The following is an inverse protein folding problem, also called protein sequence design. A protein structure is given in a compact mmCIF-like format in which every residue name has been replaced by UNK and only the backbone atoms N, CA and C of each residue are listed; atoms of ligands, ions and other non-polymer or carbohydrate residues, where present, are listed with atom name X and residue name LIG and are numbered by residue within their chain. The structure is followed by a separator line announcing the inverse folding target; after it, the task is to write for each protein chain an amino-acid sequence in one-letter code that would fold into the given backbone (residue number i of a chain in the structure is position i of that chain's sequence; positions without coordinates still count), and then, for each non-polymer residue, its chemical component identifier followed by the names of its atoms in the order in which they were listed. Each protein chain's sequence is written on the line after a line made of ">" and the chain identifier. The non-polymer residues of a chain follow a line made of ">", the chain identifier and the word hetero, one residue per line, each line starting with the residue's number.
data_IF_522391336443
#
_entry.id   IF_522391336443
#
_cell.length_a   1.000
_cell.length_b   1.000
_cell.length_c   1.000
_cell.angle_alpha   90.00
_cell.angle_beta   90.00
_cell.angle_gamma   90.00
#
_symmetry.space_group_name_H-M   'P 1'
#
loop_
_entity.id
_entity.type
_entity.pdbx_description
1 polymer ?
#
# COMPACT_ATOMS: atom_id res chain seq x y z
N UNK A 1 16.64 0.89 20.78
CA UNK A 1 16.24 1.68 19.34
C UNK A 1 16.16 3.47 19.75
N UNK A 2 16.94 4.09 19.10
CA UNK A 2 16.80 5.53 19.47
C UNK A 2 15.89 5.94 18.03
N UNK A 3 14.89 6.53 19.05
CA UNK A 3 13.46 6.72 17.81
C UNK A 3 13.56 7.66 16.94
N UNK A 4 14.58 8.86 17.50
CA UNK A 4 15.03 9.72 16.45
C UNK A 4 15.79 9.70 15.29
N UNK A 5 16.27 8.52 15.73
CA UNK A 5 17.15 8.36 14.08
C UNK A 5 16.70 7.30 12.90
N UNK A 6 15.57 6.76 13.45
CA UNK A 6 14.29 6.14 12.48
C UNK A 6 13.53 7.47 12.00
N UNK A 7 13.27 8.45 13.02
CA UNK A 7 12.51 9.62 12.36
C UNK A 7 12.82 10.10 11.57
N UNK A 8 14.33 10.70 11.77
CA UNK A 8 15.32 11.06 10.58
C UNK A 8 15.10 10.57 9.18
N UNK A 9 15.32 9.02 9.39
CA UNK A 9 15.14 8.27 7.97
C UNK A 9 14.06 8.69 7.00
N UNK A 10 13.41 8.44 8.09
CA UNK A 10 11.57 8.17 7.56
C UNK A 10 11.17 9.54 6.80
N UNK A 11 11.44 10.56 7.46
CA UNK A 11 11.49 12.24 7.29
C UNK A 11 12.03 12.00 5.67
N UNK A 12 13.00 11.72 5.60
CA UNK A 12 13.77 11.76 4.49
C UNK A 12 13.06 11.51 3.15
N UNK A 13 12.70 10.00 3.91
CA UNK A 13 11.82 9.58 2.06
C UNK A 13 10.09 9.96 2.13
N UNK A 14 9.66 10.65 3.35
CA UNK A 14 8.37 11.53 3.10
C UNK A 14 8.83 12.61 2.34
N UNK A 15 9.99 12.97 2.46
CA UNK A 15 10.46 14.38 1.28
C UNK A 15 10.75 14.19 0.01
N UNK A 16 11.14 13.12 -0.23
CA UNK A 16 11.16 12.30 -1.75
C UNK A 16 10.19 12.29 -2.17
N UNK A 17 9.41 11.72 -2.01
CA UNK A 17 8.01 11.67 -1.97
C UNK A 17 7.15 12.80 -2.85
N UNK A 18 7.34 13.81 -1.58
CA UNK A 18 6.93 14.76 -1.61
C UNK A 18 7.06 16.03 -2.73
N UNK A 19 8.64 15.96 -2.89
CA UNK A 19 9.00 15.91 -4.10
C UNK A 19 8.70 15.87 -5.19
N UNK A 20 7.92 15.17 -5.52
CA UNK A 20 7.14 15.44 -6.92
C UNK A 20 5.60 14.61 -6.89
N UNK A 21 5.33 15.55 -7.14
CA UNK A 21 3.45 15.48 -7.24
C UNK A 21 3.55 14.34 -8.30
N UNK A 22 4.01 14.16 -9.73
CA UNK A 22 3.61 12.56 -10.06
C UNK A 22 3.55 11.27 -9.51
N UNK A 23 4.73 11.50 -8.42
CA UNK A 23 4.61 10.05 -7.74
C UNK A 23 3.55 10.08 -6.63
N UNK A 24 2.80 11.08 -6.00
CA UNK A 24 2.11 11.12 -5.28
C UNK A 24 0.32 10.26 -6.20
N UNK A 25 0.34 11.34 -6.91
CA UNK A 25 -0.64 11.04 -7.93
C UNK A 25 -0.57 9.46 -8.59
N UNK A 26 0.48 8.83 -8.70
CA UNK A 26 0.62 7.13 -9.28
C UNK A 26 0.23 6.94 -8.16
N UNK A 27 0.47 6.99 -7.16
CA UNK A 27 -0.06 6.00 -5.85
C UNK A 27 -1.33 5.82 -5.62
N UNK A 28 -2.01 6.85 -5.77
CA UNK A 28 -3.49 6.78 -5.64
C UNK A 28 -4.18 6.65 -7.37
N UNK A 29 -3.57 6.70 -7.85
CA UNK A 29 -3.97 6.39 -9.40
C UNK A 29 -4.59 5.19 -9.97
N UNK A 30 -3.30 4.25 -9.54
CA UNK A 30 -3.04 2.74 -9.87
C UNK A 30 -4.48 1.84 -9.20
N UNK A 31 -3.83 1.80 -7.87
CA UNK A 31 -5.24 1.37 -7.04
C UNK A 31 -6.83 1.67 -7.20
N UNK A 32 -6.97 3.13 -7.04
CA UNK A 32 -8.16 3.31 -8.10
C UNK A 32 -8.54 2.49 -9.11
N UNK A 33 -7.81 2.85 -10.51
CA UNK A 33 -8.15 2.22 -11.45
C UNK A 33 -8.48 0.48 -11.23
N UNK A 34 -7.40 -0.17 -10.29
CA UNK A 34 -8.07 -1.45 -10.05
C UNK A 34 -9.35 -1.66 -9.51
N UNK A 35 -9.26 -1.15 -8.04
CA UNK A 35 -10.87 -0.96 -7.90
C UNK A 35 -11.98 -0.78 -8.44
N UNK A 36 -12.12 -0.02 -9.26
CA UNK A 36 -12.93 0.46 -10.42
C UNK A 36 -13.29 -0.68 -11.68
N UNK A 37 -12.01 -0.75 -12.01
CA UNK A 37 -12.14 -2.02 -13.02
C UNK A 37 -12.58 -3.57 -12.89
N UNK A 38 -12.14 -3.85 -11.25
CA UNK A 38 -12.68 -5.17 -10.96
C UNK A 38 -13.77 -4.91 -10.24
N UNK A 39 -14.39 -4.17 -9.77
CA UNK A 39 -15.51 -3.80 -9.34
C UNK A 39 -16.82 -3.70 -10.38
N UNK A 40 -16.63 -3.42 -11.70
CA UNK A 40 -17.42 -3.60 -12.26
C UNK A 40 -17.15 -4.93 -13.45
N UNK A 41 -15.86 -5.25 -13.23
CA UNK A 41 -16.45 -6.85 -13.40
C UNK A 41 -16.53 -8.01 -12.80
N UNK A 42 -16.71 -7.53 -11.79
CA UNK A 42 -17.70 -8.42 -10.59
C UNK A 42 -18.88 -8.28 -10.70
N UNK A 43 -19.76 -6.73 -10.84
CA UNK A 43 -20.70 -6.55 -11.05
C UNK A 43 -21.68 -7.17 -12.50
N UNK A 44 -20.77 -7.17 -13.25
CA UNK A 44 -21.01 -7.77 -14.86
C UNK A 44 -21.36 -9.32 -14.44
N UNK A 45 -20.12 -9.89 -14.11
CA UNK A 45 -20.43 -11.34 -13.39
C UNK A 45 -21.86 -11.72 -12.72
N UNK A 46 -22.52 -10.74 -11.66
CA UNK A 46 -23.50 -10.89 -11.31
C UNK A 46 -24.98 -10.98 -11.49
N UNK A 47 -24.73 -9.84 -13.08
CA UNK A 47 -25.75 -9.41 -13.32
C UNK A 47 -26.02 -10.95 -14.95
N UNK A 48 -25.27 -11.53 -15.19
CA UNK A 48 -25.39 -12.06 -16.11
C UNK A 48 -25.37 -13.39 -15.56
N UNK A 49 -25.52 -14.27 -14.38
CA UNK A 49 -25.25 -15.54 -13.65
C UNK A 49 -25.80 -15.59 -12.60
N UNK A 50 -26.83 -16.05 -12.37
CA UNK A 50 -27.71 -16.55 -11.27
C UNK A 50 -27.05 -17.66 -10.30
N UNK A 51 -25.77 -18.22 -10.67
CA UNK A 51 -24.90 -19.06 -10.68
C UNK A 51 -24.39 -18.76 -8.95
N UNK A 52 -23.60 -17.37 -8.97
CA UNK A 52 -23.03 -17.06 -7.85
C UNK A 52 -23.39 -15.53 -7.57
N UNK A 53 -24.17 -15.67 -6.62
CA UNK A 53 -24.61 -15.06 -5.13
C UNK A 53 -23.16 -14.53 -4.34
N UNK A 54 -22.65 -13.05 -4.35
CA UNK A 54 -21.78 -12.45 -3.89
C UNK A 54 -20.81 -12.41 -3.97
N UNK A 55 -20.29 -12.51 -5.54
CA UNK A 55 -19.31 -12.26 -6.54
C UNK A 55 -18.62 -10.80 -6.56
N UNK A 56 -19.01 -10.35 -6.18
CA UNK A 56 -18.86 -8.60 -6.27
C UNK A 56 -18.21 -8.80 -4.77
N UNK A 57 -18.80 -9.39 -3.63
CA UNK A 57 -17.77 -9.05 -2.32
C UNK A 57 -16.48 -9.94 -2.84
N UNK A 58 -16.62 -11.43 -2.83
CA UNK A 58 -15.49 -12.25 -3.33
C UNK A 58 -14.22 -11.66 -4.25
N UNK A 59 -14.88 -10.84 -5.26
CA UNK A 59 -13.85 -10.56 -5.80
C UNK A 59 -12.65 -9.56 -5.19
N UNK A 60 -13.90 -8.62 -5.14
CA UNK A 60 -13.84 -7.19 -5.15
C UNK A 60 -12.28 -7.29 -3.72
N UNK A 61 -12.67 -7.61 -3.07
CA UNK A 61 -12.32 -8.00 -1.44
C UNK A 61 -10.73 -8.81 -1.81
N UNK A 62 -10.67 -9.78 -2.55
CA UNK A 62 -9.79 -10.91 -3.11
C UNK A 62 -8.58 -9.74 -3.80
N UNK A 63 -9.16 -8.76 -4.25
CA UNK A 63 -8.12 -7.82 -5.23
C UNK A 63 -7.28 -6.66 -4.64
N UNK A 64 -8.33 -6.34 -3.32
CA UNK A 64 -7.79 -4.78 -2.93
C UNK A 64 -6.92 -5.83 -1.47
N UNK A 65 -6.89 -6.85 -1.35
CA UNK A 65 -6.24 -7.44 -0.10
C UNK A 65 -4.78 -8.22 -0.94
N UNK A 66 -4.87 -8.13 -2.04
CA UNK A 66 -3.65 -8.39 -2.78
C UNK A 66 -3.53 -7.45 -3.37
N UNK A 67 -3.85 -6.01 -3.84
CA UNK A 67 -3.30 -4.98 -3.88
C UNK A 67 -2.68 -4.30 -2.40
N UNK A 68 -2.91 -4.45 -1.33
CA UNK A 68 -2.40 -3.89 -0.21
C UNK A 68 -0.96 -4.60 -0.14
N UNK A 69 -0.85 -6.40 -0.07
CA UNK A 69 0.20 -7.43 -0.10
C UNK A 69 1.45 -6.81 -1.54
N UNK A 70 0.65 -6.48 -2.26
CA UNK A 70 1.31 -6.30 -3.74
C UNK A 70 2.44 -5.07 -3.29
N UNK A 71 1.74 -3.76 -3.15
CA UNK A 71 2.34 -2.30 -2.77
C UNK A 71 2.75 -2.04 -1.47
N UNK A 72 2.90 -3.48 -0.66
CA UNK A 72 4.01 -3.04 0.76
C UNK A 72 5.37 -3.42 -0.01
N UNK A 73 5.31 -4.92 -0.38
CA UNK A 73 6.21 -5.62 -0.78
C UNK A 73 7.11 -4.62 -1.79
N UNK A 74 6.27 -3.94 -2.99
CA UNK A 74 6.91 -3.02 -3.91
C UNK A 74 7.61 -1.94 -3.26
N UNK A 75 6.76 -1.33 -2.55
CA UNK A 75 7.40 -0.13 -2.20
C UNK A 75 8.52 0.17 -0.63
N UNK A 76 8.66 -1.02 0.15
CA UNK A 76 10.13 -0.99 0.76
C UNK A 76 10.61 -1.65 -0.30
N UNK A 77 10.98 -2.03 -1.28
CA UNK A 77 12.21 -2.59 -2.40
C UNK A 77 12.45 -1.52 -2.81
N UNK A 78 11.42 -0.59 -3.03
CA UNK A 78 11.65 0.58 -3.93
C UNK A 78 12.67 1.45 -3.60
N UNK A 79 11.64 1.77 -1.80
CA UNK A 79 12.81 2.41 -0.98
C UNK A 79 14.52 2.33 -0.66
N UNK A 80 14.32 0.98 -0.52
CA UNK A 80 15.74 0.23 -0.31
C UNK A 80 16.97 0.50 -1.84
N UNK A 81 16.00 0.24 -3.00
CA UNK A 81 16.67 0.63 -4.51
C UNK A 81 17.10 2.33 -4.89
N UNK A 82 16.08 3.17 -3.98
CA UNK A 82 16.54 4.60 -3.76
C UNK A 82 17.94 4.80 -3.17
N UNK A 83 18.16 4.09 -2.07
CA UNK A 83 19.27 4.32 -1.23
C UNK A 83 20.26 4.03 -1.78
N UNK A 84 20.33 2.56 -2.89
CA UNK A 84 21.67 2.18 -3.39
C UNK A 84 21.51 2.85 -4.48
N UNK A 85 20.90 3.55 -5.27
CA UNK A 85 20.56 4.52 -6.34
C UNK A 85 20.98 5.98 -5.59
N UNK A 86 20.99 6.58 -4.33
CA UNK A 86 21.64 7.69 -4.22
C UNK A 86 22.97 7.77 -3.64
N UNK A 87 23.22 6.30 -4.10
CA UNK A 87 24.98 6.16 -3.51
C UNK A 87 25.28 6.38 -1.50
N UNK A 88 24.05 6.40 -1.30
CA UNK A 88 23.61 6.84 0.28
C UNK A 88 23.65 5.76 1.50
N UNK A 89 23.45 4.34 0.64
CA UNK A 89 23.89 3.10 1.07
C UNK A 89 25.13 2.60 2.39
N UNK A 90 26.12 3.26 1.65
CA UNK A 90 27.13 3.33 2.39
C UNK A 90 27.44 4.24 3.69
N UNK A 91 26.98 5.77 3.06
CA UNK A 91 26.84 6.34 4.55
C UNK A 91 25.85 6.02 5.62
N UNK A 92 25.12 5.07 5.47
CA UNK A 92 23.88 4.67 6.43
C UNK A 92 24.87 3.41 7.45
N UNK A 93 25.63 3.13 6.61
CA UNK A 93 26.60 1.85 7.47
C UNK A 93 27.87 1.95 7.82
N UNK A 94 28.00 3.57 8.15
CA UNK A 94 29.06 4.23 8.78
C UNK A 94 28.60 4.96 9.52
N UNK A 95 27.86 5.42 9.61
CA UNK A 95 27.10 6.15 10.51
C UNK A 95 26.30 5.11 11.72
N UNK A 96 26.30 5.29 12.85
CA UNK A 96 25.93 4.64 13.96
C UNK A 96 24.36 4.32 14.41
N UNK A 97 23.49 4.05 13.32
CA UNK A 97 22.79 3.50 13.06
C UNK A 97 22.65 1.86 12.74
N UNK A 98 22.19 1.01 13.48
CA UNK A 98 21.76 -0.34 13.54
C UNK A 98 21.18 -0.67 12.46
N UNK A 99 21.46 -1.26 11.67
CA UNK A 99 20.45 -2.24 10.55
C UNK A 99 18.72 -2.30 11.05
N UNK A 100 18.56 -2.92 11.97
CA UNK A 100 16.80 -2.88 12.68
C UNK A 100 16.40 -1.68 12.57
N UNK A 101 16.75 -0.35 12.86
CA UNK A 101 16.58 0.91 12.78
C UNK A 101 16.25 1.27 11.54
N UNK A 102 17.28 1.01 10.36
CA UNK A 102 17.04 1.69 8.89
C UNK A 102 15.59 0.44 8.18
N UNK A 103 15.65 -0.87 9.04
CA UNK A 103 14.35 -1.48 8.24
C UNK A 103 12.97 -1.15 9.21
N UNK A 104 13.26 -1.10 9.88
CA UNK A 104 12.27 -0.37 10.80
C UNK A 104 11.65 1.44 9.94
N UNK A 105 12.67 1.73 9.47
CA UNK A 105 12.10 3.38 9.18
C UNK A 105 11.86 2.96 7.75
N UNK A 106 12.41 1.81 6.92
CA UNK A 106 11.72 1.71 5.07
C UNK A 106 10.31 1.21 5.51
N UNK A 107 10.25 0.24 6.21
CA UNK A 107 8.85 -0.57 6.63
C UNK A 107 8.04 0.60 6.83
N UNK A 108 8.03 1.12 8.05
CA UNK A 108 6.91 2.26 8.55
C UNK A 108 6.47 3.52 7.32
N UNK A 109 7.65 3.40 6.89
CA UNK A 109 7.45 4.78 5.21
C UNK A 109 6.75 4.06 3.90
N UNK A 110 6.94 2.45 3.96
CA UNK A 110 6.12 1.25 2.95
C UNK A 110 5.11 1.37 3.31
N UNK A 111 4.39 1.28 4.47
CA UNK A 111 3.32 1.31 5.20
C UNK A 111 2.45 2.68 4.68
N UNK A 112 2.93 3.40 5.00
CA UNK A 112 2.38 4.52 5.51
C UNK A 112 1.76 5.36 3.64
N UNK A 113 2.91 4.66 2.75
CA UNK A 113 3.06 4.69 1.42
C UNK A 113 1.70 3.88 0.81
N UNK A 114 1.35 2.46 1.27
CA UNK A 114 0.65 1.27 1.12
C UNK A 114 -0.88 1.98 1.54
N UNK A 115 -0.78 2.66 2.65
CA UNK A 115 -2.35 2.99 3.41
C UNK A 115 -2.89 4.65 2.56
N UNK A 116 -1.48 5.93 2.25
CA UNK A 116 -2.37 6.66 1.31
C UNK A 116 -2.56 5.93 -0.08
N UNK A 117 -2.21 5.30 -0.96
CA UNK A 117 -2.79 4.85 -2.00
C UNK A 117 -4.08 4.27 -1.80
N UNK A 118 -4.45 3.14 -0.81
CA UNK A 118 -5.95 2.23 -0.62
C UNK A 118 -6.66 3.22 -0.07
N UNK A 119 -6.66 4.09 0.65
CA UNK A 119 -8.00 4.65 1.97
C UNK A 119 -8.50 5.02 0.21
N UNK A 120 -8.20 6.07 -0.30
CA UNK A 120 -9.24 6.70 -1.60
C UNK A 120 -9.92 5.76 -2.38
N UNK A 121 -9.49 4.36 -2.71
CA UNK A 121 -9.60 3.37 -3.53
C UNK A 121 -10.70 2.67 -2.83
N UNK A 122 -10.32 2.72 -1.42
CA UNK A 122 -11.47 2.47 -0.53
C UNK A 122 -12.77 2.65 -0.10
N UNK A 123 -13.10 4.30 -0.37
CA UNK A 123 -13.56 5.02 -0.08
C UNK A 123 -14.07 5.28 -1.28
N UNK A 124 -13.68 4.78 -2.44
CA UNK A 124 -14.72 4.76 -3.43
C UNK A 124 -15.26 3.38 -3.68
N UNK A 125 -14.78 2.02 -3.03
CA UNK A 125 -15.73 0.47 -3.50
C UNK A 125 -16.58 0.51 -2.50
N UNK A 126 -16.58 1.40 -1.51
CA UNK A 126 -17.77 1.37 -0.54
C UNK A 126 -19.00 1.73 -1.37
N UNK A 127 -19.11 3.16 -1.75
CA UNK A 127 -20.62 3.79 -2.25
C UNK A 127 -20.62 3.13 -4.35
N UNK A 128 -19.65 2.69 -4.44
CA UNK A 128 -19.99 2.44 -5.67
C UNK A 128 -20.53 0.50 -5.68
N UNK A 129 -19.68 -0.15 -5.23
CA UNK A 129 -19.89 -1.72 -5.41
C UNK A 129 -20.82 -2.47 -3.77
N UNK A 130 -20.75 -1.06 -2.55
CA UNK A 130 -21.43 -1.89 -1.76
C UNK A 130 -21.04 -2.83 -0.68
N UNK A 131 -19.53 -3.07 -0.79
CA UNK A 131 -18.02 -3.54 -0.33
C UNK A 131 -17.95 -2.72 0.92
N UNK A 132 -17.98 -3.54 2.39
CA UNK A 132 -17.26 -3.06 3.19
C UNK A 132 -16.14 -3.76 3.62
N UNK A 133 -15.09 -3.12 3.58
CA UNK A 133 -13.52 -4.33 3.93
C UNK A 133 -13.42 -4.35 5.54
N UNK A 134 -14.57 -3.26 6.26
CA UNK A 134 -14.32 -3.21 7.71
C UNK A 134 -15.05 -4.58 8.12
N UNK A 135 -16.05 -5.45 7.29
CA UNK A 135 -17.20 -6.14 7.50
C UNK A 135 -15.91 -7.66 7.54
N UNK A 136 -14.18 -7.78 6.95
CA UNK A 136 -13.80 -8.75 6.98
C UNK A 136 -13.49 -9.13 8.88
N UNK A 137 -13.55 -8.34 9.36
CA UNK A 137 -13.94 -8.47 10.52
C UNK A 137 -11.58 -8.41 11.28
N UNK A 138 -11.53 -9.97 11.83
CA UNK A 138 -10.13 -10.18 12.49
C UNK A 138 -9.27 -10.84 11.24
N UNK A 139 -9.27 -11.17 10.55
CA UNK A 139 -9.22 -11.68 9.19
C UNK A 139 -7.67 -10.73 8.57
N UNK A 140 -8.07 -9.70 8.85
CA UNK A 140 -7.68 -8.04 8.22
C UNK A 140 -5.96 -8.10 9.69
N UNK A 141 -6.58 -8.46 10.52
CA UNK A 141 -5.48 -8.18 11.62
C UNK A 141 -4.22 -9.68 11.30
N UNK A 142 -5.04 -10.42 10.50
CA UNK A 142 -3.49 -11.61 9.92
C UNK A 142 -3.10 -11.20 9.27
N UNK A 143 -3.17 -10.39 8.33
CA UNK A 143 -2.57 -9.62 7.20
C UNK A 143 -1.73 -8.40 7.07
N UNK A 144 -1.61 -7.25 8.61
CA UNK A 144 -1.32 -6.82 8.98
C UNK A 144 -0.22 -7.24 10.14
N UNK A 145 0.04 -8.36 10.93
CA UNK A 145 0.78 -9.67 11.38
C UNK A 145 2.02 -10.22 10.64
#
# INVERSE_FOLDING_TARGET
>A
MKFHRIYALFLRHIYLIKGSLPRILDLIYWPTIQIVLWGFISKFFTLHSDYYSHTVGIILSAAILYDFLFRSSISFNMLFLEEIWSRNFTNLFVAPLKVSEIITALTATALLRTLIGIVPAVLIATPFFGVSIFNLGPSLILLFL
#
